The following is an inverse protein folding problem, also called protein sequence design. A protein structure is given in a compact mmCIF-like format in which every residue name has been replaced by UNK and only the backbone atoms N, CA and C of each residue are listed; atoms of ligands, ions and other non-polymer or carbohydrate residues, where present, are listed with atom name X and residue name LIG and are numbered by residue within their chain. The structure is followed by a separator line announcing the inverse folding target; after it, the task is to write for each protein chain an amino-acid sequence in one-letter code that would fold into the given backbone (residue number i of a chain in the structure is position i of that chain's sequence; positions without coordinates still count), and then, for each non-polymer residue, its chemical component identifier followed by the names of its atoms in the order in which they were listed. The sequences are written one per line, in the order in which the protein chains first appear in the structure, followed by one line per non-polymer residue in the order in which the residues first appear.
data_IF_086958762653
#
_entry.id   IF_086958762653
#
_cell.length_a   1.000
_cell.length_b   1.000
_cell.length_c   1.000
_cell.angle_alpha   90.00
_cell.angle_beta   90.00
_cell.angle_gamma   90.00
#
_symmetry.space_group_name_H-M   'P 1'
#
loop_
_entity.id
_entity.type
_entity.pdbx_description
1 polymer ?
#
# COMPACT_ATOMS: atom_id res chain seq x y z
N UNK A 1 16.05 -1.74 -16.02
CA UNK A 1 15.11 -0.45 -16.33
C UNK A 1 14.62 0.23 -14.77
N UNK A 2 14.67 1.74 -14.69
CA UNK A 2 13.97 2.64 -13.99
C UNK A 2 12.50 2.54 -13.90
N UNK A 3 11.50 2.31 -13.26
CA UNK A 3 10.11 2.51 -13.67
C UNK A 3 9.91 3.88 -13.16
N UNK A 4 9.58 4.82 -14.28
CA UNK A 4 9.29 5.88 -14.04
C UNK A 4 7.68 6.46 -14.32
N UNK A 5 7.29 6.51 -12.57
CA UNK A 5 5.97 6.29 -12.52
C UNK A 5 5.62 7.95 -12.53
N UNK A 6 4.70 8.16 -13.86
CA UNK A 6 3.96 9.65 -13.62
C UNK A 6 3.64 10.22 -12.48
N UNK A 7 3.66 11.63 -12.68
CA UNK A 7 2.77 12.48 -11.71
C UNK A 7 1.89 11.93 -10.88
N UNK A 8 1.07 11.55 -11.73
CA UNK A 8 -0.67 11.14 -12.11
C UNK A 8 -0.31 9.67 -11.17
N UNK A 9 0.07 8.81 -11.25
CA UNK A 9 -0.04 7.66 -10.77
C UNK A 9 0.80 7.78 -9.51
N UNK A 10 1.55 8.06 -9.01
CA UNK A 10 1.48 8.84 -7.98
C UNK A 10 1.37 9.29 -7.20
N UNK A 11 0.23 10.32 -7.63
CA UNK A 11 -0.92 11.05 -6.99
C UNK A 11 -2.02 9.96 -6.71
N UNK A 12 -2.10 9.08 -7.04
CA UNK A 12 -3.35 7.74 -7.03
C UNK A 12 -2.96 7.59 -6.09
N UNK A 13 -1.42 6.15 -6.50
CA UNK A 13 -0.98 5.39 -4.61
C UNK A 13 -0.96 5.74 -3.96
N UNK A 14 -0.66 7.31 -3.35
CA UNK A 14 -0.64 7.89 -2.51
C UNK A 14 -1.98 8.12 -1.48
N UNK A 15 -3.02 8.33 -2.63
CA UNK A 15 -4.64 8.95 -2.55
C UNK A 15 -4.88 7.86 -1.55
N UNK A 16 -4.68 6.45 -2.66
CA UNK A 16 -4.69 5.42 -1.89
C UNK A 16 -4.15 4.66 -0.47
N UNK A 17 -2.85 4.81 -0.85
CA UNK A 17 -2.28 5.00 0.78
C UNK A 17 -2.54 5.44 2.22
N UNK A 18 -3.12 6.70 1.47
CA UNK A 18 -4.05 7.52 2.99
C UNK A 18 -4.95 7.22 3.41
N UNK A 19 -5.81 6.53 2.08
CA UNK A 19 -7.01 5.59 2.89
C UNK A 19 -7.03 4.53 3.20
N UNK A 20 -5.96 4.13 3.17
CA UNK A 20 -5.42 2.74 3.64
C UNK A 20 -4.40 2.60 4.58
N UNK A 21 -3.87 3.33 5.21
CA UNK A 21 -3.14 3.39 5.85
C UNK A 21 -3.00 3.00 7.34
N UNK A 22 -4.00 2.91 7.90
CA UNK A 22 -4.44 1.60 8.90
C UNK A 22 -4.18 0.24 8.59
N UNK A 23 -4.75 -0.47 7.69
CA UNK A 23 -4.85 -1.49 7.28
C UNK A 23 -3.48 -1.97 6.76
N UNK A 24 -2.56 -0.73 6.33
CA UNK A 24 -1.17 -0.62 5.51
C UNK A 24 0.04 -1.13 6.85
N UNK A 25 -0.04 -0.48 8.12
CA UNK A 25 0.35 -0.36 9.46
C UNK A 25 0.40 -1.47 9.89
N UNK A 26 -1.52 -2.40 10.04
CA UNK A 26 -1.76 -3.74 11.08
C UNK A 26 -0.50 -4.83 10.29
N UNK A 27 -0.84 -5.03 8.96
CA UNK A 27 0.12 -5.69 8.11
C UNK A 27 1.47 -5.87 7.97
N UNK A 28 2.19 -4.04 8.45
CA UNK A 28 3.38 -4.00 8.42
C UNK A 28 3.88 -5.12 10.32
N UNK A 29 3.01 -4.48 10.82
CA UNK A 29 2.97 -5.29 11.93
C UNK A 29 2.98 -6.60 12.16
N UNK A 30 2.05 -7.54 11.25
CA UNK A 30 1.82 -8.50 11.00
C UNK A 30 3.14 -9.71 10.52
N UNK A 31 3.43 -8.77 9.69
CA UNK A 31 4.93 -9.15 8.64
C UNK A 31 6.07 -9.99 9.17
N UNK A 32 6.13 -8.68 10.48
CA UNK A 32 7.29 -8.49 11.83
C UNK A 32 7.14 -9.62 12.45
N UNK A 33 6.14 -10.19 12.51
CA UNK A 33 5.79 -11.18 13.30
C UNK A 33 5.16 -12.59 12.54
N UNK A 34 5.83 -12.36 11.36
CA UNK A 34 5.69 -13.78 9.83
C UNK A 34 4.48 -14.34 9.95
N UNK A 35 3.25 -13.19 10.15
CA UNK A 35 1.76 -13.99 10.21
C UNK A 35 1.95 -13.49 8.63
N UNK A 36 0.35 -14.32 8.45
CA UNK A 36 0.07 -14.05 7.18
C UNK A 36 -0.54 -12.53 6.61
N UNK A 37 -0.55 -11.55 6.03
CA UNK A 37 -1.20 -10.74 6.16
C UNK A 37 -2.40 -10.20 5.61
N UNK A 38 -3.59 -9.45 5.95
CA UNK A 38 -4.87 -9.43 5.54
C UNK A 38 -4.91 -8.80 4.03
N UNK A 39 -6.00 -8.72 2.86
CA UNK A 39 -5.95 -8.49 1.72
C UNK A 39 -6.35 -7.21 1.99
N UNK A 40 -5.98 -6.05 1.45
CA UNK A 40 -6.58 -4.48 1.21
C UNK A 40 -7.21 -4.20 -0.09
N UNK A 41 -7.95 -3.51 -0.08
CA UNK A 41 -8.78 -3.59 -1.48
C UNK A 41 -7.43 -2.57 -2.26
N UNK A 42 -7.59 -3.14 -3.86
CA UNK A 42 -6.82 -2.16 -5.08
C UNK A 42 -7.57 -1.11 -4.75
N UNK A 43 -6.54 -0.34 -5.25
CA UNK A 43 -6.68 0.95 -6.56
C UNK A 43 -7.53 0.27 -7.33
N UNK A 44 -8.63 0.95 -7.75
CA UNK A 44 -9.66 1.03 -9.21
C UNK A 44 -8.91 2.12 -10.34
#
# INVERSE_FOLDING_TARGET
MQGNLSARVFSLVKEWALEHQDELLANWERARQSEPLEPIAPLE
#
